data_IF_733373801573
#
_entry.id   IF_733373801573
#
_cell.length_a   1.000
_cell.length_b   1.000
_cell.length_c   1.000
_cell.angle_alpha   90.00
_cell.angle_beta   90.00
_cell.angle_gamma   90.00
#
_symmetry.space_group_name_H-M   'P 1'
#
loop_
_entity.id
_entity.type
_entity.pdbx_description
1 polymer ?
#
# COMPACT_ATOMS: atom_id res chain seq x y z
N UNK A 1 9.82 -5.49 37.55
CA UNK A 1 8.95 -5.89 36.34
C UNK A 1 8.05 -4.65 36.52
N UNK A 2 8.89 -3.62 36.77
CA UNK A 2 8.39 -2.19 35.96
C UNK A 2 9.32 -1.13 35.01
N UNK A 3 9.11 -1.36 33.86
CA UNK A 3 9.83 -0.47 32.84
C UNK A 3 9.58 -0.78 31.82
N UNK A 4 8.56 -1.50 31.33
CA UNK A 4 8.38 -1.67 29.64
C UNK A 4 7.23 -0.92 29.08
N UNK A 5 6.09 -0.81 29.80
CA UNK A 5 5.32 0.06 29.59
C UNK A 5 5.18 1.69 29.45
N UNK A 6 6.04 2.08 30.49
CA UNK A 6 6.60 3.47 30.71
C UNK A 6 7.15 3.98 29.79
N UNK A 7 8.28 3.12 29.13
CA UNK A 7 8.96 3.37 27.58
C UNK A 7 8.29 3.54 26.50
N UNK A 8 7.23 2.81 25.99
CA UNK A 8 6.18 2.68 24.75
C UNK A 8 5.61 3.80 24.88
N UNK A 9 5.27 4.47 26.25
CA UNK A 9 3.92 5.71 26.50
C UNK A 9 5.13 6.86 26.21
N UNK A 10 6.51 6.85 26.42
CA UNK A 10 7.19 8.23 26.25
C UNK A 10 7.74 8.58 24.98
N UNK A 11 7.59 7.70 23.95
CA UNK A 11 7.77 7.36 22.23
C UNK A 11 6.33 7.87 21.84
N UNK A 12 5.26 8.02 22.43
CA UNK A 12 4.06 8.62 21.40
C UNK A 12 4.73 9.83 20.97
N UNK A 13 5.04 9.73 19.67
CA UNK A 13 5.48 10.99 19.06
C UNK A 13 4.05 11.85 19.21
N UNK A 14 5.09 13.35 19.86
CA UNK A 14 3.98 14.47 20.56
C UNK A 14 3.41 15.22 19.10
N UNK A 15 3.97 15.25 17.93
CA UNK A 15 3.65 15.48 16.65
C UNK A 15 2.07 15.92 16.45
N UNK A 16 1.70 16.56 16.32
CA UNK A 16 0.11 16.93 15.80
C UNK A 16 -0.20 16.92 14.63
N UNK A 17 -0.87 16.27 13.94
CA UNK A 17 -1.34 17.02 12.91
C UNK A 17 -2.30 17.71 12.74
N UNK A 18 -3.13 18.79 11.95
CA UNK A 18 -2.43 18.31 10.28
C UNK A 18 -0.99 18.96 10.43
N UNK A 19 -0.38 18.51 9.51
CA UNK A 19 1.28 18.54 9.19
C UNK A 19 0.96 20.10 8.08
N UNK A 20 1.61 20.87 8.17
CA UNK A 20 1.74 22.12 7.04
C UNK A 20 2.27 21.59 5.47
N UNK A 21 2.70 20.37 5.29
CA UNK A 21 3.20 20.25 3.97
C UNK A 21 3.13 18.47 4.02
N UNK A 22 3.08 17.74 3.12
CA UNK A 22 3.23 16.47 2.98
C UNK A 22 2.90 15.74 1.83
N UNK A 23 3.51 14.54 1.76
CA UNK A 23 3.33 13.84 0.24
C UNK A 23 2.12 12.91 0.16
N UNK A 24 1.55 13.01 -1.50
CA UNK A 24 0.25 12.32 -1.02
C UNK A 24 0.65 11.41 -2.21
N UNK A 25 1.45 11.34 -2.54
CA UNK A 25 1.55 9.87 -3.86
C UNK A 25 3.07 9.57 -4.11
N UNK A 26 3.22 8.46 -4.96
CA UNK A 26 4.43 7.58 -5.24
C UNK A 26 5.43 8.47 -5.56
N UNK A 27 6.88 8.22 -5.13
CA UNK A 27 7.94 8.66 -5.93
C UNK A 27 8.54 8.11 -7.10
N UNK A 28 9.49 8.95 -7.78
CA UNK A 28 10.06 8.26 -8.78
C UNK A 28 10.89 7.40 -8.15
N UNK A 29 10.86 6.40 -9.07
CA UNK A 29 11.45 5.05 -8.91
C UNK A 29 12.94 5.37 -9.11
N UNK A 30 14.12 5.28 -8.28
CA UNK A 30 15.59 5.67 -8.54
C UNK A 30 16.11 4.15 -9.65
N UNK A 31 16.66 4.32 -10.36
CA UNK A 31 16.96 3.30 -11.64
C UNK A 31 18.13 2.17 -11.22
N UNK A 32 18.52 2.22 -9.66
CA UNK A 32 18.87 1.27 -9.33
C UNK A 32 17.29 0.45 -8.95
N UNK A 33 16.57 0.67 -8.29
CA UNK A 33 15.15 0.46 -8.05
C UNK A 33 14.84 -0.68 -9.32
N UNK A 34 14.22 -0.14 -10.38
CA UNK A 34 14.48 -0.34 -11.86
C UNK A 34 14.81 -1.56 -12.26
N UNK A 35 16.09 -1.39 -12.15
CA UNK A 35 17.01 -2.53 -12.28
C UNK A 35 16.52 -3.75 -11.74
N UNK A 36 16.77 -3.65 -10.48
CA UNK A 36 16.47 -4.69 -9.46
C UNK A 36 15.32 -5.25 -9.94
N UNK A 37 14.31 -4.43 -9.76
CA UNK A 37 12.88 -4.83 -10.21
C UNK A 37 12.57 -5.89 -11.72
N UNK A 38 13.41 -5.29 -13.07
CA UNK A 38 13.49 -6.03 -14.01
C UNK A 38 14.47 -7.74 -13.94
N UNK A 39 15.69 -7.42 -13.36
CA UNK A 39 16.48 -8.73 -12.93
C UNK A 39 15.63 -9.31 -12.13
N UNK A 40 14.90 -9.20 -10.95
CA UNK A 40 13.99 -9.85 -10.59
C UNK A 40 12.81 -10.72 -11.11
N UNK A 41 12.33 -10.06 -12.47
CA UNK A 41 11.33 -10.24 -13.02
C UNK A 41 11.83 -11.27 -14.14
N UNK A 42 13.17 -11.08 -13.84
CA UNK A 42 14.04 -12.51 -15.05
C UNK A 42 14.44 -13.38 -14.59
N UNK A 43 14.52 -13.65 -12.97
CA UNK A 43 15.10 -14.60 -12.43
C UNK A 43 16.42 -14.86 -12.08
N UNK A 44 16.79 -13.45 -12.52
CA UNK A 44 18.57 -12.93 -12.26
C UNK A 44 18.78 -12.53 -10.71
N UNK A 45 18.10 -12.48 -10.00
CA UNK A 45 18.57 -12.20 -8.68
C UNK A 45 17.57 -13.14 -7.68
N UNK A 46 17.32 -13.14 -6.19
CA UNK A 46 16.72 -13.94 -5.79
C UNK A 46 15.79 -12.92 -5.16
N UNK A 47 14.31 -12.78 -4.17
CA UNK A 47 13.86 -12.44 -3.73
C UNK A 47 14.11 -11.55 -2.40
N UNK A 48 15.33 -12.07 -2.09
CA UNK A 48 15.88 -11.74 -0.69
C UNK A 48 16.69 -9.91 -1.20
N UNK A 49 17.34 -10.79 -2.42
CA UNK A 49 18.37 -9.30 -3.01
C UNK A 49 17.41 -8.41 -3.46
N UNK A 50 16.59 -8.41 -4.04
CA UNK A 50 15.50 -7.46 -4.69
C UNK A 50 14.71 -6.42 -3.35
N UNK A 51 14.28 -7.57 -1.94
CA UNK A 51 13.81 -6.72 -1.07
C UNK A 51 15.21 -6.05 -0.22
N UNK A 52 16.09 -6.72 -0.50
CA UNK A 52 17.49 -5.55 -0.22
C UNK A 52 17.51 -4.32 -0.47
N UNK A 53 17.48 -4.16 -2.05
CA UNK A 53 17.63 -3.11 -3.04
C UNK A 53 16.40 -2.25 -2.41
N UNK A 54 15.29 -2.43 -2.38
CA UNK A 54 13.78 -1.62 -2.03
C UNK A 54 13.93 -1.11 -0.39
N UNK A 55 14.70 -1.73 0.04
CA UNK A 55 15.12 -1.48 1.41
C UNK A 55 16.15 0.08 1.58
N UNK A 56 17.19 -0.59 0.67
CA UNK A 56 17.88 0.93 0.62
C UNK A 56 17.58 2.10 -0.14
N UNK A 57 17.01 2.04 -1.24
CA UNK A 57 16.25 3.21 -1.75
C UNK A 57 15.04 3.42 -0.94
N UNK A 58 14.58 3.05 -0.23
CA UNK A 58 13.04 3.49 0.59
C UNK A 58 14.59 4.25 2.07
N UNK A 59 15.32 3.29 2.38
CA UNK A 59 15.95 4.36 3.57
C UNK A 59 16.57 5.87 3.10
N UNK A 60 17.59 5.61 1.96
CA UNK A 60 17.74 6.60 1.06
C UNK A 60 16.90 7.48 1.10
N UNK A 61 15.66 7.60 0.63
CA UNK A 61 14.17 8.43 0.40
C UNK A 61 13.73 8.69 1.48
N UNK A 62 13.89 8.31 3.06
CA UNK A 62 13.24 8.44 3.99
C UNK A 62 14.29 9.36 4.59
N UNK A 63 15.65 9.16 4.13
CA UNK A 63 16.60 10.03 5.07
C UNK A 63 16.15 11.10 4.27
N UNK A 64 16.31 11.71 2.65
CA UNK A 64 15.87 12.64 2.16
C UNK A 64 14.55 13.59 2.54
N UNK A 65 13.81 12.93 2.81
CA UNK A 65 12.54 13.51 3.15
C UNK A 65 12.79 14.09 4.64
N UNK A 66 13.61 13.38 5.53
CA UNK A 66 14.01 14.19 7.08
C UNK A 66 14.95 15.24 6.52
N UNK A 67 15.71 15.45 6.09
CA UNK A 67 16.64 16.14 5.43
C UNK A 67 15.95 17.25 5.03
N UNK A 68 15.09 17.36 4.38
CA UNK A 68 14.16 18.31 3.92
C UNK A 68 13.19 18.89 5.11
N UNK A 69 13.51 18.24 6.13
CA UNK A 69 12.01 19.06 6.96
C UNK A 69 11.12 18.37 7.07
N UNK A 70 10.50 17.48 6.38
CA UNK A 70 9.56 16.82 6.28
C UNK A 70 8.96 15.97 8.00
N UNK A 71 8.23 16.12 8.38
CA UNK A 71 7.67 15.50 9.44
C UNK A 71 6.79 14.18 9.41
N UNK A 72 5.75 13.62 8.25
CA UNK A 72 5.27 12.89 8.00
C UNK A 72 6.13 12.50 7.04
N UNK A 73 7.10 10.67 6.88
CA UNK A 73 7.40 10.40 5.70
C UNK A 73 7.04 9.26 5.22
N UNK A 74 7.13 8.65 4.06
CA UNK A 74 6.47 7.72 3.49
C UNK A 74 8.13 7.33 2.59
N UNK A 75 7.43 5.79 2.62
CA UNK A 75 8.17 4.98 1.53
C UNK A 75 8.40 5.07 0.09
N UNK A 76 7.26 5.76 -0.42
CA UNK A 76 7.19 6.10 -1.96
C UNK A 76 6.57 5.56 -2.38
N UNK A 77 5.94 4.55 -2.03
CA UNK A 77 5.44 3.21 -2.59
C UNK A 77 6.46 2.54 -4.00
N UNK A 78 7.59 2.11 -3.01
CA UNK A 78 8.85 1.87 -3.75
C UNK A 78 8.95 0.47 -4.21
N UNK A 79 7.76 -0.41 -3.06
CA UNK A 79 7.26 -2.07 -3.10
C UNK A 79 6.46 -2.05 -3.70
N UNK A 80 5.53 -1.26 -4.56
CA UNK A 80 4.06 -1.11 -5.40
C UNK A 80 4.86 -1.42 -6.89
N UNK A 81 3.97 -1.65 -7.42
CA UNK A 81 3.48 -2.15 -9.24
C UNK A 81 2.70 -1.22 -9.69
N UNK A 82 1.42 -0.96 -9.32
CA UNK A 82 0.15 -0.69 -9.21
C UNK A 82 0.00 0.32 -7.85
N UNK A 83 -0.36 1.34 -7.75
CA UNK A 83 -0.48 2.32 -6.22
C UNK A 83 -1.80 1.20 -5.55
N UNK A 84 -2.47 0.90 -6.55
CA UNK A 84 -4.24 0.27 -6.03
C UNK A 84 -4.50 -1.41 -6.24
N UNK A 85 -3.97 -1.25 -6.97
CA UNK A 85 -3.97 -3.11 -7.43
C UNK A 85 -3.45 -3.92 -6.52
N UNK A 86 -1.93 -3.67 -5.96
CA UNK A 86 -1.05 -4.50 -5.37
C UNK A 86 -1.41 -4.16 -3.65
N UNK A 87 -2.45 -3.92 -3.54
CA UNK A 87 -2.92 -3.28 -2.11
C UNK A 87 -4.47 -4.48 -1.87
N UNK A 88 -4.93 -5.01 -2.90
CA UNK A 88 -5.94 -5.59 -3.64
C UNK A 88 -5.89 -6.91 -3.61
N UNK A 89 -4.47 -7.14 -3.88
CA UNK A 89 -4.29 -8.28 -3.87
C UNK A 89 -3.53 -9.18 -2.76
N UNK A 90 -3.73 -8.62 -1.67
CA UNK A 90 -3.58 -8.55 -0.35
C UNK A 90 -4.61 -9.47 0.51
N UNK A 91 -5.87 -9.29 -0.27
CA UNK A 91 -7.02 -10.01 0.62
C UNK A 91 -7.31 -11.18 -0.04
N UNK A 92 -8.22 -12.15 0.90
CA UNK A 92 -8.69 -13.61 0.01
C UNK A 92 -9.36 -12.99 -1.24
N UNK A 93 -9.62 -14.13 -1.93
CA UNK A 93 -10.91 -14.22 -3.26
C UNK A 93 -10.54 -12.82 -3.87
N UNK A 94 -9.28 -12.47 -4.03
CA UNK A 94 -8.62 -11.88 -5.05
C UNK A 94 -7.77 -12.04 -6.08
N UNK A 95 -7.63 -12.31 -7.78
CA UNK A 95 -6.52 -12.95 -8.36
C UNK A 95 -6.43 -11.95 -9.39
N UNK A 96 -5.34 -11.85 -9.85
CA UNK A 96 -4.50 -11.09 -11.02
C UNK A 96 -4.19 -11.64 -12.03
N UNK A 97 -4.05 -11.58 -13.40
CA UNK A 97 -2.94 -11.65 -14.22
C UNK A 97 -2.39 -10.69 -14.76
N UNK A 98 -1.13 -11.04 -15.70
CA UNK A 98 -0.60 -9.83 -16.83
C UNK A 98 -1.54 -9.91 -18.04
N UNK A 99 -1.94 -9.35 -18.50
CA UNK A 99 -2.75 -9.78 -20.14
C UNK A 99 -2.25 -8.52 -20.86
N UNK A 100 -1.23 -8.10 -20.96
CA UNK A 100 -0.71 -7.04 -21.74
C UNK A 100 -1.50 -5.77 -22.26
N UNK A 101 -2.51 -5.82 -21.11
CA UNK A 101 -3.66 -4.74 -21.89
C UNK A 101 -3.49 -3.28 -20.89
N UNK A 102 -3.48 -2.58 -20.95
CA UNK A 102 -3.53 -1.07 -20.83
C UNK A 102 -4.48 0.46 -20.67
N UNK A 103 -4.11 1.29 -20.18
CA UNK A 103 -4.98 2.44 -20.36
C UNK A 103 -4.09 3.10 -21.08
N UNK A 104 -4.60 4.19 -22.81
CA UNK A 104 -3.89 4.97 -23.00
C UNK A 104 -3.91 6.02 -22.11
N UNK A 105 -2.57 6.50 -21.78
CA UNK A 105 -1.85 7.95 -20.96
C UNK A 105 -0.80 8.44 -21.44
N UNK A 106 -0.76 9.44 -21.88
CA UNK A 106 0.24 10.86 -22.63
C UNK A 106 0.67 9.61 -23.75
N UNK A 107 0.35 9.55 -25.23
CA UNK A 107 0.60 9.00 -25.60
C UNK A 107 1.58 7.49 -25.65
N UNK A 108 1.33 6.91 -24.02
CA UNK A 108 2.26 5.22 -23.61
C UNK A 108 0.87 4.66 -23.29
N UNK A 109 1.34 3.29 -23.86
CA UNK A 109 -0.07 2.42 -22.78
C UNK A 109 0.62 2.05 -21.64
N UNK A 110 -0.49 2.66 -20.71
CA UNK A 110 -0.22 2.17 -19.02
C UNK A 110 -1.10 1.08 -18.88
N UNK A 111 -0.55 0.03 -18.94
CA UNK A 111 -0.20 -2.07 -18.64
C UNK A 111 -0.90 -1.60 -17.64
N UNK A 112 -1.88 -2.49 -17.17
CA UNK A 112 -2.68 -2.62 -16.16
C UNK A 112 -2.71 -4.25 -15.92
N UNK A 113 -2.50 -4.99 -14.88
CA UNK A 113 -2.73 -6.26 -14.12
C UNK A 113 -4.45 -6.24 -14.51
N UNK A 114 -5.12 -7.38 -15.17
CA UNK A 114 -6.37 -7.80 -14.81
C UNK A 114 -6.74 -8.67 -13.31
N UNK A 115 -7.19 -7.63 -12.36
CA UNK A 115 -7.45 -7.50 -11.13
C UNK A 115 -8.81 -8.22 -10.71
N UNK A 116 -9.25 -9.20 -10.53
CA UNK A 116 -10.84 -9.57 -10.15
C UNK A 116 -10.98 -10.58 -9.11
N UNK A 117 -12.88 -11.24 -8.64
CA UNK A 117 -12.83 -11.60 -7.57
C UNK A 117 -12.63 -13.77 -7.88
N UNK A 118 -12.40 -14.11 -7.60
CA UNK A 118 -12.20 -15.74 -7.42
C UNK A 118 -12.98 -16.02 -6.03
N UNK A 119 -14.02 -15.67 -5.58
CA UNK A 119 -13.73 -15.77 -4.19
C UNK A 119 -14.90 -15.10 -3.22
N UNK A 120 -15.22 -14.77 -2.35
CA UNK A 120 -15.31 -13.54 -1.04
C UNK A 120 -14.54 -13.35 -1.42
N UNK A 121 -14.54 -11.80 -1.23
CA UNK A 121 -13.92 -10.95 -0.31
C UNK A 121 -13.42 -10.81 1.08
N UNK A 122 -12.30 -11.30 2.14
CA UNK A 122 -11.84 -10.88 2.72
C UNK A 122 -10.85 -10.58 3.21
N UNK A 123 -10.57 -9.95 4.43
CA UNK A 123 -9.13 -9.91 5.04
C UNK A 123 -8.50 -11.08 5.53
N UNK A 124 -7.02 -11.05 5.27
CA UNK A 124 -6.31 -12.06 5.74
C UNK A 124 -4.80 -10.71 6.05
N UNK A 125 -4.07 -11.74 7.16
CA UNK A 125 -2.54 -10.55 7.09
C UNK A 125 -2.02 -10.12 6.15
N UNK A 126 -1.86 -8.75 6.19
CA UNK A 126 -1.83 -7.86 5.16
C UNK A 126 -0.78 -7.53 4.67
N UNK A 127 0.01 -8.03 3.74
CA UNK A 127 1.54 -7.19 3.29
C UNK A 127 1.85 -6.28 3.78
N UNK A 128 0.84 -5.14 3.24
CA UNK A 128 1.22 -3.92 3.82
C UNK A 128 1.65 -3.29 5.14
N UNK A 129 1.09 -3.95 5.89
CA UNK A 129 1.84 -3.80 7.62
C UNK A 129 2.92 -4.29 7.78
N UNK A 130 3.45 -5.35 6.95
CA UNK A 130 5.04 -5.40 7.21
C UNK A 130 5.64 -4.12 6.54
N UNK A 131 5.48 -3.52 5.19
CA UNK A 131 5.68 -2.56 4.60
C UNK A 131 6.28 -1.25 5.85
N UNK A 132 4.59 -1.07 5.75
CA UNK A 132 4.12 0.08 6.95
C UNK A 132 5.37 0.01 8.09
N UNK A 133 5.73 -1.30 9.02
CA UNK A 133 6.53 -1.73 10.44
C UNK A 133 8.54 -1.41 9.82
N UNK A 134 8.33 -1.83 8.49
CA UNK A 134 10.29 -1.03 7.94
C UNK A 134 9.95 0.41 8.27
N UNK A 135 8.77 1.25 7.54
CA UNK A 135 8.79 2.23 7.54
C UNK A 135 8.58 3.14 8.61
N UNK A 136 8.06 2.54 9.77
CA UNK A 136 8.43 2.73 11.40
C UNK A 136 9.39 2.65 11.81
N UNK A 137 10.06 1.86 11.75
CA UNK A 137 11.64 1.93 12.15
C UNK A 137 12.16 3.26 11.81
N UNK A 138 11.84 4.25 11.34
CA UNK A 138 12.41 5.85 10.90
C UNK A 138 11.82 7.36 11.67
N UNK A 139 10.54 6.46 12.40
CA UNK A 139 10.35 7.41 13.19
C UNK A 139 11.10 7.85 14.23
N UNK A 140 11.20 9.32 14.96
CA UNK A 140 11.54 9.88 15.72
C UNK A 140 10.93 10.94 16.45
N UNK A 141 11.43 11.63 17.63
CA UNK A 141 10.83 13.00 18.34
C UNK A 141 10.40 13.95 17.01
N UNK A 142 10.69 14.13 15.57
CA UNK A 142 10.57 14.67 14.96
C UNK A 142 9.70 14.25 13.53
N UNK A 143 9.22 13.15 13.19
CA UNK A 143 9.31 12.07 12.62
C UNK A 143 8.49 11.10 12.72
N UNK A 144 7.19 11.31 12.12
CA UNK A 144 6.24 10.39 12.25
C UNK A 144 5.93 9.75 10.70
N UNK A 145 5.82 7.78 10.39
CA UNK A 145 5.69 7.12 9.26
C UNK A 145 3.97 7.57 9.26
N UNK A 146 3.59 7.66 7.60
CA UNK A 146 2.61 8.66 6.94
C UNK A 146 2.65 6.99 6.00
N UNK A 147 1.21 6.19 5.46
CA UNK A 147 0.96 4.77 4.97
C UNK A 147 -0.25 5.34 4.46
N UNK A 148 0.18 4.88 3.04
CA UNK A 148 -0.97 5.08 1.69
C UNK A 148 -2.00 3.43 1.50
N UNK A 149 -2.72 4.06 1.42
CA UNK A 149 -3.67 2.83 0.56
C UNK A 149 -4.90 3.06 -0.16
N UNK A 150 -5.53 2.35 -1.17
CA UNK A 150 -6.51 3.29 -2.11
C UNK A 150 -7.65 3.15 -0.75
N UNK A 151 -8.98 4.18 -1.12
CA UNK A 151 -9.94 4.24 -0.46
C UNK A 151 -10.71 2.63 -1.00
N UNK A 152 -11.60 2.25 0.29
CA UNK A 152 -12.65 1.16 -0.41
C UNK A 152 -13.64 1.14 -1.42
N UNK A 153 -14.01 2.56 -1.67
CA UNK A 153 -14.16 2.99 -3.27
C UNK A 153 -13.60 2.51 -4.34
N UNK A 154 -12.21 3.06 -4.43
CA UNK A 154 -11.22 1.94 -5.41
C UNK A 154 -11.46 0.47 -5.69
N UNK A 155 -11.64 -0.12 -4.62
CA UNK A 155 -12.02 -1.75 -4.63
C UNK A 155 -13.29 -1.97 -5.14
N UNK A 156 -13.83 -1.41 -4.79
CA UNK A 156 -15.29 -1.13 -5.13
C UNK A 156 -15.63 -1.39 -6.76
N UNK A 157 -15.02 0.07 -7.40
CA UNK A 157 -15.04 0.24 -8.52
C UNK A 157 -14.17 -0.68 -9.44
N UNK A 158 -12.78 -1.38 -9.12
CA UNK A 158 -12.31 -2.39 -9.54
C UNK A 158 -13.14 -3.40 -10.14
N UNK A 159 -14.06 -3.82 -8.85
CA UNK A 159 -14.94 -5.67 -9.25
C UNK A 159 -16.22 -4.81 -9.60
N UNK A 160 -16.45 -3.74 -10.39
CA UNK A 160 -17.67 -3.83 -11.20
C UNK A 160 -17.55 -3.45 -12.15
N UNK A 161 -16.34 -2.75 -12.70
CA UNK A 161 -15.79 -2.29 -14.02
C UNK A 161 -16.91 -3.58 -15.29
N UNK A 162 -16.82 -3.32 -16.12
CA UNK A 162 -17.63 -4.25 -17.25
C UNK A 162 -16.88 -5.43 -17.45
N UNK A 163 -15.62 -5.41 -17.42
CA UNK A 163 -14.79 -6.61 -17.88
C UNK A 163 -15.14 -7.53 -16.66
N UNK A 164 -15.05 -7.14 -15.22
CA UNK A 164 -15.16 -7.94 -14.17
C UNK A 164 -16.23 -8.44 -13.11
N UNK A 165 -17.42 -7.48 -13.99
CA UNK A 165 -18.72 -7.71 -13.20
C UNK A 165 -19.24 -8.95 -13.65
N UNK A 166 -18.45 -9.90 -14.50
CA UNK A 166 -19.68 -11.22 -14.72
C UNK A 166 -18.72 -12.40 -13.58
N UNK A 167 -17.17 -11.99 -13.24
CA UNK A 167 -17.00 -12.62 -12.18
C UNK A 167 -17.24 -12.53 -10.68
N UNK A 168 -17.32 -11.23 -10.62
CA UNK A 168 -18.17 -10.69 -9.57
C UNK A 168 -18.92 -11.12 -8.89
N UNK A 169 -20.60 -11.22 -10.08
CA UNK A 169 -21.63 -11.66 -9.79
C UNK A 169 -21.68 -13.17 -9.52
N UNK A 170 -20.77 -13.77 -9.57
CA UNK A 170 -20.54 -15.37 -9.39
C UNK A 170 -20.38 -15.73 -8.02
N UNK A 171 -19.95 -14.45 -7.20
CA UNK A 171 -19.69 -14.43 -5.90
C UNK A 171 -20.93 -13.31 -4.52
N UNK A 172 -21.42 -12.69 -5.56
CA UNK A 172 -22.27 -11.10 -5.54
C UNK A 172 -23.43 -11.00 -6.07
N UNK A 173 -24.50 -11.29 -5.52
CA UNK A 173 -25.74 -10.97 -5.87
C UNK A 173 -26.16 -9.62 -6.28
N UNK A 174 -25.72 -8.59 -5.00
CA UNK A 174 -25.91 -7.52 -5.27
C UNK A 174 -24.54 -6.29 -4.77
N UNK A 175 -24.62 -5.26 -5.03
CA UNK A 175 -23.43 -4.37 -4.79
C UNK A 175 -23.41 -4.21 -3.15
N UNK A 176 -24.68 -4.33 -2.44
CA UNK A 176 -24.50 -4.53 -1.14
C UNK A 176 -23.81 -4.99 -0.55
N UNK A 177 -23.94 -6.37 -0.92
CA UNK A 177 -23.62 -7.71 -0.33
C UNK A 177 -22.02 -7.33 -0.68
N UNK A 178 -21.58 -6.53 -1.44
CA UNK A 178 -19.84 -6.38 -1.88
C UNK A 178 -19.26 -5.41 -1.15
N UNK A 179 -19.86 -4.76 -1.12
CA UNK A 179 -19.64 -2.92 -0.37
C UNK A 179 -19.37 -3.42 0.91
N UNK A 180 -20.48 -4.40 1.68
CA UNK A 180 -20.68 -5.19 2.93
C UNK A 180 -19.10 -5.89 3.34
N UNK A 181 -18.61 -6.50 2.41
CA UNK A 181 -17.44 -7.31 2.77
C UNK A 181 -16.44 -6.72 2.08
N UNK A 182 -16.09 -5.95 1.53
CA UNK A 182 -15.32 -4.68 1.28
C UNK A 182 -14.99 -3.78 2.42
N UNK A 183 -16.22 -3.23 3.15
CA UNK A 183 -16.26 -2.24 4.59
C UNK A 183 -15.46 -3.57 5.73
N UNK A 184 -15.81 -4.52 5.56
CA UNK A 184 -15.16 -5.32 6.96
C UNK A 184 -14.17 -5.86 6.62
N UNK A 185 -14.00 -6.06 5.43
CA UNK A 185 -12.17 -6.46 5.25
C UNK A 185 -11.04 -5.11 5.40
N UNK A 186 -11.90 -4.12 5.13
CA UNK A 186 -11.17 -2.90 5.27
C UNK A 186 -10.92 -2.59 6.79
N UNK A 187 -12.14 -2.83 7.43
CA UNK A 187 -11.90 -1.83 8.85
C UNK A 187 -10.37 -3.54 9.34
N UNK A 188 -10.65 -4.53 9.12
CA UNK A 188 -10.03 -5.58 9.71
C UNK A 188 -7.95 -5.23 9.45
N UNK A 189 -8.11 -4.71 8.06
CA UNK A 189 -6.64 -4.40 7.88
C UNK A 189 -6.34 -3.00 8.33
N UNK A 190 -7.29 -1.88 8.63
CA UNK A 190 -6.86 -0.64 9.37
C UNK A 190 -6.64 -1.17 10.48
N UNK A 191 -7.42 -2.14 11.57
CA UNK A 191 -7.15 -2.71 12.88
C UNK A 191 -5.48 -3.23 12.69
N UNK A 192 -5.48 -4.21 11.21
CA UNK A 192 -3.64 -4.53 11.83
C UNK A 192 -2.70 -3.25 11.52
N UNK A 193 -3.54 -2.48 10.74
CA UNK A 193 -2.23 -1.26 10.91
C UNK A 193 -2.20 -0.45 11.92
N UNK A 194 -3.75 -0.69 12.44
CA UNK A 194 -3.22 0.35 13.84
C UNK A 194 -2.43 -0.69 15.40
N UNK A 195 -2.84 -1.79 14.93
CA UNK A 195 -1.99 -2.69 16.13
C UNK A 195 -0.38 -2.66 16.01
N UNK A 196 -0.14 -2.63 14.48
CA UNK A 196 1.38 -2.75 14.12
C UNK A 196 1.77 -0.70 14.64
N UNK A 197 1.15 0.15 15.04
CA UNK A 197 1.31 1.28 15.56
C UNK A 197 1.05 2.08 14.39
N UNK A 198 0.70 2.45 13.45
CA UNK A 198 -0.04 3.25 12.39
C UNK A 198 -0.84 4.07 12.98
N UNK A 199 -0.64 5.24 13.13
CA UNK A 199 -1.43 6.32 13.77
C UNK A 199 -1.35 7.48 12.22
N UNK A 200 -1.17 7.21 11.19
CA UNK A 200 -1.78 8.39 9.94
C UNK A 200 -1.56 6.96 8.89
N UNK A 201 -2.73 6.73 8.31
CA UNK A 201 -3.44 6.15 7.06
C UNK A 201 -4.12 7.02 6.43
N UNK A 202 -3.45 6.80 5.41
CA UNK A 202 -4.26 7.77 4.15
C UNK A 202 -4.94 6.95 3.32
N UNK A 203 -5.89 7.11 2.75
CA UNK A 203 -7.10 6.77 2.12
C UNK A 203 -7.04 7.43 0.73
N UNK A 204 -6.47 6.71 -0.35
CA UNK A 204 -6.24 7.31 -1.76
C UNK A 204 -7.49 7.07 -1.93
N UNK A 205 -8.09 8.13 -2.19
CA UNK A 205 -9.86 8.07 -3.02
C UNK A 205 -9.72 9.20 -4.28
N UNK A 206 -9.67 8.52 -5.42
CA UNK A 206 -9.51 9.72 -6.45
C UNK A 206 -10.47 9.45 -7.60
N UNK A 207 -11.62 9.06 -6.94
CA UNK A 207 -12.71 8.32 -8.17
C UNK A 207 -14.38 9.07 -7.88
N UNK A 208 -13.84 10.54 -7.94
CA UNK A 208 -15.06 11.25 -7.51
C UNK A 208 -15.74 12.10 -9.03
#
# INVERSE_FOLDING_TARGET
>A
MFNKFTEDILFMNTLKTPFRYDFVGSFLRPQALKDAKESFKEGKIASEEYDRVVNEEITKLVKKQKELGFHAVTDGEFRRTFWHLDFMWGFDGVEHEDTGNGVPFNAELAVLDDTYLVGKFKAKPHPFVEYFKFLKQFEDENTVAKYTIPAPAQTFLQFIVPTNTESTRKFYKTDDELIEDIAAAYRDVIRQFYDAGCRNLQLDDCSW
#
